data_IF_861564937361
#
_entry.id   IF_861564937361
#
_cell.length_a   1.000
_cell.length_b   1.000
_cell.length_c   1.000
_cell.angle_alpha   90.00
_cell.angle_beta   90.00
_cell.angle_gamma   90.00
#
_symmetry.space_group_name_H-M   'P 1'
#
loop_
_entity.id
_entity.type
_entity.pdbx_description
1 polymer ?
#
# COMPACT_ATOMS: atom_id res chain seq x y z
N UNK A 1 7.59 -17.40 -40.25
CA UNK A 1 7.95 -17.55 -38.91
C UNK A 1 7.64 -18.23 -38.11
N UNK A 2 7.59 -19.42 -38.04
CA UNK A 2 6.71 -20.30 -36.88
C UNK A 2 7.12 -19.55 -35.63
N UNK A 3 6.08 -19.13 -34.73
CA UNK A 3 6.53 -18.84 -33.27
C UNK A 3 6.59 -20.00 -32.15
N UNK A 4 7.74 -20.57 -32.18
CA UNK A 4 8.33 -22.16 -31.71
C UNK A 4 7.63 -21.03 -30.39
N UNK A 5 6.32 -21.61 -29.55
CA UNK A 5 6.14 -21.78 -28.34
C UNK A 5 6.44 -22.21 -27.44
N UNK A 6 8.11 -21.73 -26.92
CA UNK A 6 8.86 -22.19 -26.05
C UNK A 6 8.02 -22.69 -24.91
N UNK A 7 8.24 -23.68 -24.80
CA UNK A 7 7.53 -24.62 -23.57
C UNK A 7 8.45 -24.08 -22.24
N UNK A 8 8.37 -23.16 -21.55
CA UNK A 8 8.72 -22.58 -20.43
C UNK A 8 8.71 -23.72 -19.22
N UNK A 9 9.74 -24.11 -18.54
CA UNK A 9 9.60 -25.74 -17.71
C UNK A 9 8.56 -24.93 -16.92
N UNK A 10 8.05 -26.09 -15.91
CA UNK A 10 6.97 -25.94 -14.74
C UNK A 10 8.40 -24.94 -13.53
N UNK A 11 9.56 -25.54 -14.18
CA UNK A 11 10.73 -25.18 -13.10
C UNK A 11 10.62 -23.08 -12.85
N UNK A 12 11.09 -22.86 -13.89
CA UNK A 12 11.39 -21.49 -14.30
C UNK A 12 10.50 -20.72 -14.18
N UNK A 13 9.06 -21.20 -14.47
CA UNK A 13 7.84 -20.12 -13.87
C UNK A 13 8.02 -20.07 -12.31
N UNK A 14 8.26 -21.20 -11.57
CA UNK A 14 8.03 -21.05 -10.09
C UNK A 14 9.11 -20.20 -9.63
N UNK A 15 10.46 -19.65 -10.11
CA UNK A 15 11.16 -18.66 -9.86
C UNK A 15 10.38 -17.24 -10.24
N UNK A 16 9.74 -17.44 -11.07
CA UNK A 16 9.65 -15.68 -11.09
C UNK A 16 8.28 -15.35 -10.29
N UNK A 17 7.40 -16.55 -10.51
CA UNK A 17 6.16 -16.67 -9.32
C UNK A 17 7.11 -16.12 -8.14
N UNK A 18 8.22 -16.87 -7.00
CA UNK A 18 8.51 -16.69 -6.21
C UNK A 18 9.24 -15.11 -6.07
N UNK A 19 9.70 -14.93 -6.86
CA UNK A 19 10.31 -13.08 -7.25
C UNK A 19 9.26 -12.55 -7.12
N UNK A 20 8.09 -12.53 -7.57
CA UNK A 20 6.78 -11.65 -7.38
C UNK A 20 6.25 -12.18 -6.33
N UNK A 21 6.05 -12.83 -5.72
CA UNK A 21 5.77 -12.97 -4.17
C UNK A 21 6.44 -12.44 -2.89
N UNK A 22 8.04 -12.15 -2.94
CA UNK A 22 9.20 -11.99 -2.46
C UNK A 22 8.78 -10.31 -2.94
N UNK A 23 8.33 -9.65 -3.64
CA UNK A 23 8.19 -8.29 -4.23
C UNK A 23 7.32 -7.52 -3.19
N UNK A 24 6.06 -8.65 -3.61
CA UNK A 24 4.48 -8.36 -3.34
C UNK A 24 4.56 -8.33 -1.77
N UNK A 25 5.23 -9.41 -1.09
CA UNK A 25 5.39 -9.50 0.55
C UNK A 25 5.91 -8.24 1.13
N UNK A 26 7.18 -7.95 0.12
CA UNK A 26 7.72 -6.68 0.64
C UNK A 26 7.16 -5.38 0.24
N UNK A 27 6.35 -5.53 -0.40
CA UNK A 27 5.30 -4.01 -0.50
C UNK A 27 4.04 -3.97 0.71
N UNK A 28 3.54 -4.92 1.01
CA UNK A 28 2.99 -5.55 1.72
C UNK A 28 3.21 -5.31 2.87
N UNK A 29 4.33 -5.25 3.86
CA UNK A 29 4.98 -5.44 4.88
C UNK A 29 4.94 -3.52 5.12
N UNK A 30 6.61 -3.12 3.55
CA UNK A 30 6.76 -1.55 3.78
C UNK A 30 5.39 -0.82 4.02
N UNK A 31 4.55 -0.54 3.15
CA UNK A 31 3.15 0.27 2.76
C UNK A 31 2.84 0.10 4.59
N UNK A 32 2.76 -0.50 5.65
CA UNK A 32 1.99 -0.28 6.38
C UNK A 32 2.70 0.05 7.35
N UNK A 33 3.97 -0.43 7.55
CA UNK A 33 4.83 0.37 8.48
C UNK A 33 5.20 2.09 7.91
N UNK A 34 5.32 1.90 7.07
CA UNK A 34 5.30 3.96 6.22
C UNK A 34 3.84 4.10 6.89
N UNK A 35 2.92 4.42 6.58
CA UNK A 35 1.51 4.30 7.30
C UNK A 35 1.85 4.81 8.89
N UNK A 36 1.91 3.39 9.48
CA UNK A 36 2.18 3.95 10.87
C UNK A 36 3.13 5.15 11.73
N UNK A 37 4.02 4.78 10.35
CA UNK A 37 4.98 5.89 10.93
C UNK A 37 4.84 7.31 10.71
N UNK A 38 3.91 7.99 9.44
CA UNK A 38 3.38 8.74 9.02
C UNK A 38 2.43 9.15 9.81
N UNK A 39 1.28 8.42 10.72
CA UNK A 39 0.90 9.08 11.65
C UNK A 39 0.63 9.00 12.71
N UNK A 40 2.01 8.55 13.16
CA UNK A 40 2.89 9.16 14.47
C UNK A 40 3.31 10.68 14.67
N UNK A 41 3.37 11.04 12.95
CA UNK A 41 3.95 12.79 13.08
C UNK A 41 3.10 13.54 13.58
N UNK A 42 3.84 14.85 14.52
CA UNK A 42 3.46 15.97 15.22
C UNK A 42 1.86 16.58 14.23
N UNK A 43 2.21 16.32 12.99
CA UNK A 43 1.16 17.09 11.98
C UNK A 43 -0.15 16.34 11.66
N UNK A 44 -0.13 15.04 12.46
CA UNK A 44 -1.42 14.11 12.24
C UNK A 44 -1.99 14.07 13.88
N UNK A 45 -1.01 14.47 15.16
CA UNK A 45 -1.97 14.34 16.32
C UNK A 45 -3.10 15.31 16.07
N UNK A 46 -4.14 14.82 16.75
CA UNK A 46 -5.18 15.49 16.72
C UNK A 46 -6.29 15.69 15.79
N UNK A 47 -5.72 14.99 14.43
CA UNK A 47 -6.82 15.49 13.11
C UNK A 47 -7.05 13.82 13.38
N UNK A 48 -8.23 13.57 13.98
CA UNK A 48 -8.93 12.22 13.23
C UNK A 48 -9.09 12.83 12.09
N UNK A 49 -9.25 10.98 10.97
CA UNK A 49 -8.96 11.30 9.91
C UNK A 49 -10.95 11.84 9.37
N UNK A 50 -11.52 12.39 9.75
CA UNK A 50 -12.81 12.49 9.87
C UNK A 50 -13.34 14.52 9.53
N UNK A 51 -12.07 15.40 9.46
CA UNK A 51 -12.81 16.73 8.97
C UNK A 51 -11.82 16.33 7.67
N UNK A 52 -12.75 16.38 6.66
CA UNK A 52 -12.74 17.10 4.94
C UNK A 52 -12.75 18.34 5.38
N UNK A 53 -11.80 19.53 5.57
CA UNK A 53 -11.75 20.59 5.10
C UNK A 53 -12.45 20.87 4.16
N UNK A 54 -13.39 20.64 3.97
CA UNK A 54 -14.47 21.51 2.92
C UNK A 54 -14.63 23.06 3.47
N UNK A 55 -13.03 23.58 2.60
CA UNK A 55 -13.35 25.32 2.52
C UNK A 55 -13.32 25.87 3.75
N UNK A 56 -12.30 25.94 4.16
CA UNK A 56 -11.96 26.78 5.24
C UNK A 56 -12.68 27.07 6.66
N UNK A 57 -13.76 26.69 7.45
CA UNK A 57 -14.80 26.22 8.48
C UNK A 57 -14.79 25.15 9.11
N UNK A 58 -13.83 25.03 10.15
CA UNK A 58 -14.00 23.73 10.81
C UNK A 58 -15.06 23.70 11.80
N UNK A 59 -15.61 22.61 11.24
CA UNK A 59 -16.98 22.47 12.18
C UNK A 59 -16.63 21.41 13.07
N UNK A 60 -16.53 22.70 14.41
CA UNK A 60 -16.87 21.96 15.70
C UNK A 60 -17.98 21.24 16.01
N UNK A 61 -18.47 20.53 15.77
CA UNK A 61 -19.19 19.33 16.18
C UNK A 61 -19.27 18.21 16.85
N UNK A 62 -17.97 18.14 18.16
CA UNK A 62 -18.04 17.14 19.16
C UNK A 62 -19.31 16.93 19.81
N UNK A 63 -19.87 15.79 19.08
CA UNK A 63 -21.12 15.26 19.58
C UNK A 63 -20.92 14.58 21.31
N UNK A 64 -21.68 15.13 21.86
CA UNK A 64 -21.84 15.05 23.54
C UNK A 64 -22.56 13.43 24.03
#
# INVERSE_FOLDING_TARGET
MEIEKSRISSREMHKYIWMLVGVFSLLAATYPIAMIRVSQKPKFHGYHVKSLQLDGHIANNSVK
#
